data_IF_426981535491
#
_entry.id   IF_426981535491
#
_cell.length_a   1.000
_cell.length_b   1.000
_cell.length_c   1.000
_cell.angle_alpha   90.00
_cell.angle_beta   90.00
_cell.angle_gamma   90.00
#
_symmetry.space_group_name_H-M   'P 1'
#
loop_
_entity.id
_entity.type
_entity.pdbx_description
1 polymer ?
#
# COMPACT_ATOMS: atom_id res chain seq x y z
N UNK A 1 1.39 16.48 -12.99
CA UNK A 1 1.41 15.32 -12.89
C UNK A 1 1.74 14.63 -13.77
N UNK A 2 2.75 13.53 -13.76
CA UNK A 2 2.74 12.73 -14.94
C UNK A 2 1.97 11.86 -15.19
N UNK A 3 1.67 12.07 -16.87
CA UNK A 3 0.51 11.90 -17.11
C UNK A 3 0.75 10.62 -18.66
N UNK A 4 2.13 10.49 -18.01
CA UNK A 4 2.26 9.08 -18.64
C UNK A 4 3.74 8.20 -17.97
N UNK A 5 3.53 7.28 -18.66
CA UNK A 5 4.32 5.92 -17.96
C UNK A 5 5.60 6.16 -18.25
N UNK A 6 6.43 5.90 -16.49
CA UNK A 6 7.58 5.88 -16.48
C UNK A 6 8.08 4.75 -15.56
N UNK A 7 9.14 3.76 -16.35
CA UNK A 7 9.65 2.60 -15.96
C UNK A 7 9.67 2.59 -14.38
N UNK A 8 9.67 1.79 -13.20
CA UNK A 8 9.83 1.62 -12.37
C UNK A 8 9.20 3.21 -11.30
N UNK A 9 8.60 4.45 -11.67
CA UNK A 9 8.79 5.21 -11.26
C UNK A 9 7.15 5.98 -11.26
N UNK A 10 6.33 5.59 -12.05
CA UNK A 10 4.83 6.12 -12.58
C UNK A 10 4.15 4.78 -13.14
N UNK A 11 3.25 4.24 -12.63
CA UNK A 11 2.12 3.47 -13.72
C UNK A 11 0.77 3.74 -13.48
N UNK A 12 0.60 4.85 -12.98
CA UNK A 12 -0.71 5.08 -12.51
C UNK A 12 -0.97 6.79 -12.25
N UNK A 13 -1.95 7.23 -13.35
CA UNK A 13 -2.64 8.01 -13.04
C UNK A 13 -3.28 8.36 -12.49
N UNK A 14 -4.38 9.89 -12.18
CA UNK A 14 -4.71 10.20 -10.59
C UNK A 14 -6.38 9.53 -9.96
N UNK A 15 -6.97 8.90 -11.03
CA UNK A 15 -8.16 8.14 -10.65
C UNK A 15 -7.63 6.73 -9.40
N UNK A 16 -6.76 6.68 -10.27
CA UNK A 16 -5.95 5.47 -9.38
C UNK A 16 -5.34 5.81 -8.18
N UNK A 17 -4.33 6.81 -8.37
CA UNK A 17 -4.15 7.39 -6.75
C UNK A 17 -5.04 7.71 -5.98
N UNK A 18 -6.56 8.46 -6.38
CA UNK A 18 -7.25 8.38 -4.97
C UNK A 18 -7.79 7.69 -4.84
N UNK A 19 -8.20 6.12 -5.74
CA UNK A 19 -8.38 5.00 -5.17
C UNK A 19 -7.26 4.57 -3.58
N UNK A 20 -5.74 4.50 -4.15
CA UNK A 20 -5.08 4.07 -3.78
C UNK A 20 -4.67 5.02 -1.53
N UNK A 21 -5.21 6.49 -2.02
CA UNK A 21 -5.30 7.49 -0.95
C UNK A 21 -6.31 6.55 0.02
N UNK A 22 -7.60 6.53 -0.83
CA UNK A 22 -9.37 5.78 -0.09
C UNK A 22 -8.79 4.53 0.76
N UNK A 23 -7.72 3.80 -0.18
CA UNK A 23 -7.36 2.31 0.72
C UNK A 23 -6.60 2.49 1.90
N UNK A 24 -5.94 3.84 2.02
CA UNK A 24 -5.13 4.05 2.93
C UNK A 24 -5.82 4.58 4.19
N UNK A 25 -6.53 5.40 3.79
CA UNK A 25 -7.96 6.03 4.65
C UNK A 25 -8.82 4.98 5.60
N UNK A 26 -8.76 4.17 5.14
CA UNK A 26 -9.51 2.96 5.25
C UNK A 26 -8.91 1.87 5.83
N UNK A 27 -7.95 1.87 5.92
CA UNK A 27 -7.01 1.28 6.81
C UNK A 27 -6.48 1.65 7.74
N UNK A 28 -6.53 3.31 7.91
CA UNK A 28 -6.56 4.08 9.35
C UNK A 28 -7.58 4.32 10.02
N UNK A 29 -9.01 3.84 9.29
CA UNK A 29 -9.97 3.54 9.92
C UNK A 29 -10.14 2.33 10.79
N UNK A 30 -9.46 1.14 10.07
CA UNK A 30 -9.92 -0.14 10.73
C UNK A 30 -8.44 -0.20 11.89
N UNK A 31 -7.32 0.68 11.91
CA UNK A 31 -6.26 0.47 12.43
C UNK A 31 -7.02 1.17 14.04
N UNK A 32 -7.58 2.19 14.02
CA UNK A 32 -8.79 3.18 14.85
C UNK A 32 -9.43 2.37 15.89
N UNK A 33 -10.08 1.69 15.34
CA UNK A 33 -11.42 0.65 15.49
C UNK A 33 -10.76 -0.25 16.09
N UNK A 34 -10.02 -0.99 15.84
CA UNK A 34 -9.26 -2.21 16.03
C UNK A 34 -8.24 -1.70 17.71
N UNK A 35 -7.40 -0.72 17.14
CA UNK A 35 -6.90 -0.13 18.73
C UNK A 35 -7.82 -0.14 19.85
N UNK A 36 -9.07 0.67 19.84
CA UNK A 36 -10.26 1.02 21.02
C UNK A 36 -10.69 -0.61 21.32
N UNK A 37 -11.29 -1.14 20.20
CA UNK A 37 -11.80 -2.93 20.78
C UNK A 37 -10.68 -3.28 21.49
N UNK A 38 -9.38 -3.62 21.37
CA UNK A 38 -8.29 -4.16 22.20
C UNK A 38 -8.07 -3.12 23.70
N UNK A 39 -8.57 -2.46 23.50
CA UNK A 39 -8.12 -1.46 24.73
C UNK A 39 -9.44 -1.28 25.51
N UNK A 40 -10.27 -1.51 25.49
CA UNK A 40 -11.52 -1.14 25.97
C UNK A 40 -11.78 -3.01 26.20
N UNK A 41 -11.32 -3.56 25.84
CA UNK A 41 -11.97 -5.34 26.25
C UNK A 41 -10.74 -6.17 26.90
N UNK A 42 -9.36 -5.49 27.55
CA UNK A 42 -8.30 -5.41 28.52
C UNK A 42 -8.15 -6.52 28.00
N UNK A 43 -7.98 -6.88 26.58
CA UNK A 43 -7.08 -7.79 25.77
C UNK A 43 -5.39 -8.24 26.19
N UNK A 44 -5.28 -9.57 26.24
CA UNK A 44 -3.67 -9.63 26.47
C UNK A 44 -2.66 -9.25 25.46
N UNK A 45 -1.39 -8.89 25.79
CA UNK A 45 -0.49 -7.52 24.59
C UNK A 45 -0.12 -8.86 23.54
N UNK A 46 -0.47 -10.06 23.29
CA UNK A 46 -0.29 -10.87 22.00
C UNK A 46 -1.51 -10.00 21.04
N UNK A 47 -2.91 -9.83 21.46
CA UNK A 47 -3.94 -9.30 20.83
C UNK A 47 -3.63 -8.27 20.02
N UNK A 48 -2.48 -7.46 20.09
CA UNK A 48 -1.96 -6.36 19.54
C UNK A 48 -1.58 -6.63 18.31
N UNK A 49 -0.91 -7.64 17.53
CA UNK A 49 -0.18 -8.08 16.79
C UNK A 49 -1.54 -8.43 15.46
N UNK A 50 -2.35 -8.56 15.90
CA UNK A 50 -3.63 -7.85 14.86
C UNK A 50 -3.80 -6.52 14.52
N UNK A 51 -3.05 -5.70 14.53
CA UNK A 51 -3.21 -4.93 14.51
C UNK A 51 -1.98 -4.91 12.88
N UNK A 52 -1.18 -5.67 13.09
CA UNK A 52 -0.87 -5.68 11.54
C UNK A 52 -1.38 -5.82 10.04
N UNK A 53 -2.75 -6.58 10.59
CA UNK A 53 -3.78 -6.44 9.30
C UNK A 53 -4.20 -5.44 8.80
N UNK A 54 -4.91 -4.65 9.59
CA UNK A 54 -5.09 -3.25 8.80
C UNK A 54 -3.86 -1.93 8.59
N UNK A 55 -2.81 -2.68 9.56
CA UNK A 55 -1.33 -1.13 9.09
C UNK A 55 -1.09 -1.60 7.50
N UNK A 56 -0.99 -3.16 7.25
CA UNK A 56 -0.87 -3.55 5.97
C UNK A 56 -1.85 -2.85 4.93
N UNK A 57 -3.11 -2.67 5.11
CA UNK A 57 -4.25 -2.34 4.50
C UNK A 57 -3.49 -0.82 4.18
N UNK A 58 -3.23 0.00 5.06
CA UNK A 58 -3.06 1.49 5.25
C UNK A 58 -1.48 1.69 4.20
N UNK A 59 -0.49 0.65 4.71
CA UNK A 59 0.62 1.13 4.30
C UNK A 59 0.73 0.74 2.80
N UNK A 60 0.20 -0.28 2.44
CA UNK A 60 0.04 -0.35 0.78
C UNK A 60 -0.69 1.05 -0.25
N UNK A 61 -1.94 1.30 0.33
CA UNK A 61 -2.32 2.06 -0.08
C UNK A 61 -1.33 3.77 0.16
N UNK A 62 -1.36 3.88 1.12
CA UNK A 62 0.16 5.47 1.40
C UNK A 62 1.16 5.09 0.62
N UNK A 63 2.08 4.20 0.64
CA UNK A 63 3.07 3.96 -0.21
C UNK A 63 3.04 3.80 -1.80
N UNK A 64 1.72 3.26 -2.05
CA UNK A 64 1.82 3.15 -3.89
C UNK A 64 1.24 4.85 -4.19
N UNK A 65 0.47 5.50 -3.09
CA UNK A 65 0.25 6.79 -3.74
C UNK A 65 0.90 8.07 -3.20
N UNK A 66 1.93 7.77 -2.57
CA UNK A 66 3.02 8.64 -2.57
C UNK A 66 4.02 8.19 -3.86
N UNK A 67 4.25 7.05 -4.03
CA UNK A 67 5.41 6.64 -5.16
C UNK A 67 4.54 6.66 -6.42
N UNK A 68 3.17 6.89 -6.76
CA UNK A 68 2.43 6.94 -8.04
C UNK A 68 2.45 5.59 -8.79
N UNK A 69 3.12 4.39 -8.14
CA UNK A 69 3.35 3.38 -8.65
C UNK A 69 2.19 2.33 -7.75
N UNK A 70 1.50 1.55 -8.83
CA UNK A 70 0.45 0.79 -8.25
C UNK A 70 1.52 -0.82 -8.17
N UNK A 71 1.53 -1.52 -7.26
CA UNK A 71 2.42 -3.15 -7.22
C UNK A 71 2.33 -4.10 -8.22
N UNK A 72 0.74 -4.03 -8.16
CA UNK A 72 0.02 -5.37 -8.55
C UNK A 72 0.20 -4.57 -10.63
N UNK A 73 0.31 -3.81 -10.39
CA UNK A 73 0.22 -3.11 -12.28
C UNK A 73 2.01 -3.46 -12.61
N UNK A 74 3.17 -3.35 -11.54
CA UNK A 74 4.40 -3.43 -11.57
C UNK A 74 4.03 -5.06 -12.20
N UNK A 75 3.90 -6.10 -11.18
CA UNK A 75 3.95 -7.16 -10.91
C UNK A 75 3.53 -7.70 -12.62
N UNK A 76 2.21 -7.41 -13.02
CA UNK A 76 1.68 -8.06 -13.87
C UNK A 76 2.36 -7.11 -15.52
N UNK A 77 2.76 -6.18 -15.53
CA UNK A 77 3.92 -5.57 -16.82
C UNK A 77 2.41 -4.73 -16.92
N UNK A 78 1.76 -4.06 -16.70
CA UNK A 78 0.39 -2.97 -16.72
C UNK A 78 0.67 -2.16 -16.28
N UNK A 79 -0.25 -0.82 -17.05
CA UNK A 79 -0.32 0.44 -16.19
C UNK A 79 -1.57 0.76 -16.79
N UNK A 80 -2.07 1.82 -15.81
CA UNK A 80 -3.35 2.76 -16.18
C UNK A 80 -3.32 4.43 -15.98
N UNK A 81 -3.25 4.77 -16.99
CA UNK A 81 -3.57 6.53 -16.87
C UNK A 81 -4.76 7.24 -17.64
N UNK A 82 -5.42 6.12 -17.99
CA UNK A 82 -6.92 6.54 -18.39
C UNK A 82 -8.07 6.57 -17.42
N UNK A 83 -9.48 5.79 -17.63
CA UNK A 83 -10.58 5.86 -16.84
C UNK A 83 -9.98 4.45 -15.56
N UNK A 84 -10.81 4.64 -14.51
CA UNK A 84 -10.41 3.29 -14.05
C UNK A 84 -10.75 2.19 -14.70
N UNK A 85 -9.96 0.88 -14.38
CA UNK A 85 -10.21 -0.21 -15.28
C UNK A 85 -9.33 -0.21 -16.81
N UNK A 86 -8.94 0.97 -17.59
CA UNK A 86 -8.38 1.24 -18.47
C UNK A 86 -7.07 0.77 -18.90
N UNK A 87 -7.01 -0.16 -18.38
CA UNK A 87 -5.17 -0.90 -18.23
C UNK A 87 -4.77 -1.10 -19.29
N UNK A 88 -3.08 -0.32 -19.63
CA UNK A 88 -2.66 -0.83 -21.03
C UNK A 88 -1.20 -1.53 -20.22
N UNK A 89 -0.75 -2.25 -21.61
CA UNK A 89 0.35 -3.05 -21.18
C UNK A 89 1.67 -2.46 -21.48
N UNK A 90 2.45 -2.66 -20.62
CA UNK A 90 4.06 -2.55 -20.86
C UNK A 90 4.26 -3.15 -22.54
N UNK A 91 5.03 -2.79 -23.10
CA UNK A 91 5.90 -3.53 -24.18
C UNK A 91 7.05 -4.17 -23.87
N UNK A 92 7.84 -3.28 -23.39
CA UNK A 92 9.31 -3.97 -23.29
C UNK A 92 9.64 -4.69 -22.12
N UNK A 93 10.38 -5.75 -22.89
CA UNK A 93 10.64 -6.99 -21.53
C UNK A 93 11.65 -5.96 -20.06
N UNK A 94 12.75 -5.31 -20.90
CA UNK A 94 13.67 -4.49 -19.73
C UNK A 94 12.73 -3.26 -18.50
N UNK A 95 11.52 -3.01 -19.38
CA UNK A 95 10.64 -2.21 -18.57
C UNK A 95 9.70 -3.17 -17.84
N UNK A 96 8.94 -3.84 -17.63
CA UNK A 96 8.63 -5.06 -16.57
C UNK A 96 9.59 -5.68 -15.92
N UNK A 97 10.66 -5.82 -16.23
CA UNK A 97 12.09 -6.25 -15.06
C UNK A 97 12.17 -4.79 -14.13
N UNK A 98 12.07 -3.48 -14.69
CA UNK A 98 12.22 -2.52 -13.64
C UNK A 98 10.98 -2.89 -12.73
N UNK A 99 9.68 -2.82 -13.18
CA UNK A 99 8.96 -2.55 -12.60
C UNK A 99 7.92 -3.77 -11.77
N UNK A 100 8.83 -4.62 -11.78
CA UNK A 100 8.73 -5.96 -11.13
C UNK A 100 9.57 -5.57 -9.70
N UNK A 101 10.98 -5.39 -9.83
CA UNK A 101 11.62 -4.79 -9.46
C UNK A 101 10.86 -3.80 -8.34
N UNK A 102 10.73 -2.85 -8.69
CA UNK A 102 9.99 -1.43 -8.26
C UNK A 102 9.00 -2.35 -7.30
N UNK A 103 7.54 -3.33 -7.79
CA UNK A 103 6.87 -3.50 -7.31
C UNK A 103 7.14 -3.97 -5.86
N UNK A 104 8.10 -5.15 -5.83
CA UNK A 104 8.65 -5.83 -4.89
C UNK A 104 9.49 -5.16 -3.92
N UNK A 105 9.88 -3.70 -4.26
CA UNK A 105 10.57 -2.95 -3.13
C UNK A 105 9.05 -2.03 -2.40
N UNK A 106 8.18 -1.74 -3.20
CA UNK A 106 7.01 -1.21 -2.36
C UNK A 106 6.35 -2.09 -1.68
N UNK A 107 6.32 -3.35 -2.30
CA UNK A 107 5.81 -4.34 -1.28
C UNK A 107 6.35 -4.57 0.24
N UNK A 108 7.88 -4.68 0.19
CA UNK A 108 9.13 -4.47 1.24
C UNK A 108 8.97 -3.11 2.02
N UNK A 109 8.41 -2.48 1.78
CA UNK A 109 8.53 -0.67 2.16
C UNK A 109 6.50 -0.89 3.06
N UNK A 110 6.24 -1.48 2.43
CA UNK A 110 5.33 -1.64 2.76
C UNK A 110 4.53 -2.28 4.00
N UNK A 111 5.38 -3.37 3.81
CA UNK A 111 5.33 -4.95 5.38
C UNK A 111 6.45 -3.98 6.44
N UNK A 112 7.58 -3.09 6.28
CA UNK A 112 8.21 -2.66 7.16
C UNK A 112 7.67 -1.60 7.40
N UNK A 113 6.82 -0.88 6.87
CA UNK A 113 6.11 0.39 7.67
C UNK A 113 4.72 -0.45 8.78
N UNK A 114 4.22 -1.08 7.96
CA UNK A 114 3.06 -1.75 8.90
C UNK A 114 4.27 -2.79 10.27
N UNK A 115 4.76 -3.17 9.96
CA UNK A 115 5.47 -3.96 11.22
C UNK A 115 5.76 -2.75 12.37
N UNK A 116 6.11 -1.83 11.55
CA UNK A 116 6.55 -0.50 12.62
C UNK A 116 5.60 -0.31 13.20
N UNK A 117 4.50 0.40 12.77
CA UNK A 117 3.49 0.24 13.10
C UNK A 117 2.91 -0.59 14.35
N UNK A 118 2.75 -1.86 13.92
CA UNK A 118 2.26 -2.58 14.86
C UNK A 118 3.79 -3.06 16.14
N UNK A 119 4.51 -2.64 16.02
CA UNK A 119 5.26 -2.31 16.94
C UNK A 119 5.08 -1.78 18.10
N UNK A 120 4.86 -0.39 17.23
CA UNK A 120 4.68 0.81 18.12
C UNK A 120 3.32 0.56 18.97
N UNK A 121 2.32 -0.57 18.77
CA UNK A 121 1.04 -0.99 19.87
C UNK A 121 1.08 -1.99 20.20
N UNK A 122 2.15 -2.72 20.16
CA UNK A 122 2.51 -3.72 20.64
C UNK A 122 3.70 -3.30 22.00
N UNK A 123 4.38 -2.58 21.78
CA UNK A 123 5.80 -1.78 22.86
C UNK A 123 5.10 -1.07 23.81
N UNK A 124 4.30 -0.03 23.46
CA UNK A 124 3.44 1.00 24.37
C UNK A 124 2.64 0.52 25.48
N UNK A 125 3.15 0.88 26.53
CA UNK A 125 1.78 0.75 27.55
C UNK A 125 0.52 1.58 27.61
N UNK A 126 -0.18 1.44 26.44
CA UNK A 126 -1.30 1.50 26.10
C UNK A 126 -2.65 0.84 27.25
#
# INVERSE_FOLDING_TARGET
MSNTYVPGTCNIGQGEIKRRQAVAIFGLFLIAISSIGILTTDQDRGARLSIFIPAVIFSIGFVQSRKKFCLAYGLAGTFNFGKLGQISKVQSLEDKKVDRKTAVFILFQSIALAGAITAIFFILPL
#
